data_IF_099676609451
#
_entry.id   IF_099676609451
#
_cell.length_a   1.000
_cell.length_b   1.000
_cell.length_c   1.000
_cell.angle_alpha   90.00
_cell.angle_beta   90.00
_cell.angle_gamma   90.00
#
_symmetry.space_group_name_H-M   'P 1'
#
loop_
_entity.id
_entity.type
_entity.pdbx_description
1 polymer ?
#
# COMPACT_ATOMS: atom_id res chain seq x y z
N UNK A 1 -17.78 19.78 -6.10
CA UNK A 1 -16.38 20.22 -5.76
C UNK A 1 -15.90 20.42 -6.71
N UNK A 2 -14.93 20.79 -7.26
CA UNK A 2 -14.03 21.08 -8.35
C UNK A 2 -12.86 20.15 -7.86
N UNK A 3 -12.48 19.69 -9.06
CA UNK A 3 -11.47 18.54 -9.26
C UNK A 3 -10.18 19.69 -9.32
N UNK A 4 -9.39 19.07 -8.87
CA UNK A 4 -7.70 19.68 -8.57
C UNK A 4 -6.70 19.21 -9.13
N UNK A 5 -5.81 19.97 -9.25
CA UNK A 5 -4.42 19.28 -9.70
C UNK A 5 -3.63 18.53 -8.10
N UNK A 6 -3.74 17.21 -8.14
CA UNK A 6 -2.77 16.63 -6.92
C UNK A 6 -1.35 16.01 -7.22
N UNK A 7 -0.75 15.95 -6.59
CA UNK A 7 0.39 14.89 -6.94
C UNK A 7 0.31 13.65 -5.33
N UNK A 8 0.91 12.51 -5.83
CA UNK A 8 1.21 11.26 -4.72
C UNK A 8 2.92 11.66 -5.07
N UNK A 9 3.33 11.65 -3.27
CA UNK A 9 5.12 11.02 -3.78
C UNK A 9 5.08 10.25 -2.61
N UNK A 10 5.42 9.03 -3.26
CA UNK A 10 6.00 7.71 -2.21
C UNK A 10 6.89 7.93 -1.52
N UNK A 11 6.81 8.09 -0.42
CA UNK A 11 8.60 8.21 0.04
C UNK A 11 9.11 6.61 0.97
N UNK A 12 8.69 5.95 1.38
CA UNK A 12 8.85 4.49 1.22
C UNK A 12 8.02 3.61 1.32
N UNK A 13 7.90 2.33 0.46
CA UNK A 13 7.26 1.21 0.00
C UNK A 13 8.51 0.04 0.61
N UNK A 14 7.92 -0.57 1.26
CA UNK A 14 8.23 -2.21 1.17
C UNK A 14 8.22 -2.93 0.13
N UNK A 15 9.65 -3.38 -0.41
CA UNK A 15 9.85 -4.54 -1.71
C UNK A 15 8.41 -4.93 -2.15
N UNK A 16 7.78 -6.17 -1.08
CA UNK A 16 6.87 -7.01 -1.23
C UNK A 16 5.35 -6.44 -1.33
N UNK A 17 5.26 -4.88 -1.52
CA UNK A 17 4.03 -4.36 -1.50
C UNK A 17 4.03 -3.49 -2.20
N UNK A 18 5.06 -3.33 -3.52
CA UNK A 18 4.92 -2.81 -4.42
C UNK A 18 3.67 -3.13 -5.74
N UNK A 19 3.16 -4.62 -5.77
CA UNK A 19 2.74 -5.11 -6.42
C UNK A 19 1.04 -4.61 -6.21
N UNK A 20 0.88 -4.50 -5.23
CA UNK A 20 -0.45 -3.96 -4.77
C UNK A 20 -0.49 -2.75 -4.80
N UNK A 21 0.70 -1.86 -4.49
CA UNK A 21 0.38 -0.50 -4.76
C UNK A 21 0.72 0.21 -6.35
N UNK A 22 1.33 -0.15 -6.97
CA UNK A 22 1.35 -0.14 -8.32
C UNK A 22 0.21 -0.77 -9.16
N UNK A 23 -0.94 -1.60 -8.33
CA UNK A 23 -2.09 -2.44 -9.03
C UNK A 23 -3.45 -0.73 -8.63
N UNK A 24 -3.05 -0.46 -7.44
CA UNK A 24 -4.38 0.66 -7.03
C UNK A 24 -3.46 1.89 -7.92
N UNK A 25 -2.50 1.99 -7.99
CA UNK A 25 -2.29 3.28 -9.06
C UNK A 25 -2.48 3.46 -10.70
N UNK A 26 -2.65 1.92 -11.71
CA UNK A 26 -2.47 1.18 -12.76
C UNK A 26 -4.26 1.12 -12.84
N UNK A 27 -4.81 0.92 -11.84
CA UNK A 27 -6.05 0.77 -11.90
C UNK A 27 -7.31 2.41 -12.04
N UNK A 28 -6.38 3.09 -11.66
CA UNK A 28 -6.38 4.63 -11.74
C UNK A 28 -5.82 5.13 -12.71
N UNK A 29 -5.32 4.90 -14.08
CA UNK A 29 -4.59 5.00 -14.87
C UNK A 29 -3.46 6.05 -14.78
N UNK A 30 -3.01 6.06 -13.42
CA UNK A 30 -1.58 7.19 -12.93
C UNK A 30 -0.49 6.78 -12.94
N UNK A 31 -0.43 5.14 -13.75
CA UNK A 31 1.12 4.66 -13.75
C UNK A 31 0.46 3.69 -14.89
N UNK A 32 1.72 3.80 -16.38
CA UNK A 32 1.26 2.52 -17.11
C UNK A 32 0.97 1.18 -16.56
N UNK A 33 0.28 0.47 -17.10
CA UNK A 33 -0.03 -0.94 -16.63
C UNK A 33 0.85 -1.35 -18.01
N UNK A 34 2.50 -1.68 -17.71
CA UNK A 34 3.46 -2.18 -18.50
C UNK A 34 3.55 -3.62 -17.84
N UNK A 35 3.05 -4.46 -18.92
CA UNK A 35 3.04 -6.03 -18.95
C UNK A 35 4.30 -6.74 -18.15
N UNK A 36 5.07 -6.25 -17.72
CA UNK A 36 5.74 -6.56 -16.46
C UNK A 36 6.32 -7.71 -15.53
N UNK A 37 6.83 -8.59 -15.66
CA UNK A 37 6.77 -9.42 -14.95
C UNK A 37 6.74 -8.58 -13.21
N UNK A 38 7.75 -8.02 -13.44
CA UNK A 38 7.99 -7.35 -11.94
C UNK A 38 7.55 -6.02 -12.21
N UNK A 39 7.15 -5.03 -11.01
CA UNK A 39 7.17 -3.79 -11.10
C UNK A 39 7.88 -3.14 -10.09
N UNK A 40 8.14 -1.65 -10.33
CA UNK A 40 9.26 -1.03 -10.27
C UNK A 40 8.10 0.42 -9.50
N UNK A 41 8.06 1.24 -8.23
CA UNK A 41 8.12 2.01 -8.30
C UNK A 41 9.85 3.35 -7.93
N UNK A 42 9.40 4.37 -8.43
CA UNK A 42 10.05 5.53 -8.00
C UNK A 42 9.60 5.98 -6.76
N UNK A 43 10.89 6.13 -5.79
CA UNK A 43 10.69 6.61 -4.05
C UNK A 43 10.93 8.14 -4.40
N UNK A 44 10.37 9.07 -3.45
CA UNK A 44 10.75 10.79 -3.08
C UNK A 44 10.57 11.51 -4.76
N UNK A 45 9.95 10.60 -6.14
CA UNK A 45 9.63 11.67 -6.87
C UNK A 45 7.59 11.47 -6.88
N UNK A 46 6.75 13.19 -7.18
CA UNK A 46 5.77 13.02 -7.48
C UNK A 46 4.92 12.32 -8.55
N UNK A 47 4.30 11.74 -8.30
CA UNK A 47 3.16 10.68 -9.48
C UNK A 47 2.01 11.90 -9.55
N UNK A 48 2.15 13.08 -10.93
CA UNK A 48 0.98 13.42 -11.33
C UNK A 48 -0.26 12.74 -11.03
N UNK A 49 -1.04 13.24 -10.61
CA UNK A 49 -2.61 12.54 -10.16
C UNK A 49 -3.35 13.27 -11.23
N UNK A 50 -4.54 12.68 -11.86
CA UNK A 50 -5.50 13.33 -12.26
C UNK A 50 -6.29 14.32 -11.57
N UNK A 51 -6.77 15.49 -11.36
CA UNK A 51 -7.89 16.21 -10.85
C UNK A 51 -8.44 15.41 -10.11
N UNK A 52 -8.51 15.56 -8.74
CA UNK A 52 -9.21 14.94 -7.49
C UNK A 52 -9.19 15.39 -6.62
N UNK A 53 -10.53 15.36 -5.75
CA UNK A 53 -11.55 15.75 -4.92
C UNK A 53 -10.81 15.40 -3.29
N UNK A 54 -11.34 16.00 -2.57
CA UNK A 54 -10.93 15.87 -1.16
C UNK A 54 -11.08 14.37 -0.66
N UNK A 55 -12.57 13.91 -1.24
CA UNK A 55 -13.47 12.15 -1.00
C UNK A 55 -12.46 11.51 -1.15
N UNK A 56 -11.81 11.89 -2.66
CA UNK A 56 -11.02 10.99 -3.38
C UNK A 56 -9.22 10.62 -2.80
N UNK A 57 -8.99 12.13 -2.40
CA UNK A 57 -7.77 11.85 -1.60
C UNK A 57 -8.24 10.56 0.10
N UNK A 58 -9.29 10.83 0.15
CA UNK A 58 -9.52 10.21 1.70
C UNK A 58 -9.64 8.67 1.24
N UNK A 59 -10.09 8.21 0.48
CA UNK A 59 -10.21 6.94 -0.27
C UNK A 59 -9.09 6.59 -0.79
N UNK A 60 -8.18 7.61 -1.55
CA UNK A 60 -6.99 6.95 -1.95
C UNK A 60 -5.88 6.68 -0.52
N UNK A 61 -5.95 7.62 0.27
CA UNK A 61 -5.03 7.33 1.39
C UNK A 61 -5.61 6.12 2.37
N UNK A 62 -6.75 6.10 2.23
CA UNK A 62 -6.97 4.54 3.26
C UNK A 62 -7.19 3.47 2.62
N UNK A 63 -7.03 3.40 1.16
CA UNK A 63 -6.84 1.88 0.14
C UNK A 63 -5.13 1.84 0.10
N UNK A 64 -4.11 3.23 0.26
CA UNK A 64 -2.40 3.03 -0.18
C UNK A 64 -2.19 2.42 1.73
N UNK A 65 -3.24 3.06 2.38
CA UNK A 65 -2.67 2.53 4.23
C UNK A 65 -3.35 0.77 4.04
N UNK A 66 -4.19 0.67 3.70
CA UNK A 66 -4.57 -0.78 3.76
C UNK A 66 -3.98 -1.84 3.03
N UNK A 67 -3.45 -1.34 1.83
CA UNK A 67 -2.39 -2.38 1.20
C UNK A 67 -1.47 -2.58 1.61
N UNK A 68 -0.76 -1.13 2.45
CA UNK A 68 0.89 -1.35 2.26
C UNK A 68 0.80 -0.58 3.75
N UNK A 69 0.46 -0.88 5.26
CA UNK A 69 0.32 0.08 6.36
C UNK A 69 2.07 0.28 6.80
N UNK A 70 2.54 -0.31 6.01
CA UNK A 70 4.18 0.25 6.17
C UNK A 70 4.68 0.60 5.27
N UNK A 71 3.60 1.56 4.11
CA UNK A 71 4.84 2.19 3.57
C UNK A 71 4.48 3.94 3.98
N UNK A 72 5.08 5.04 3.42
CA UNK A 72 4.89 6.12 4.06
C UNK A 72 5.35 6.86 2.20
N UNK A 73 3.74 7.98 2.50
CA UNK A 73 3.79 9.14 1.08
C UNK A 73 3.13 10.27 1.91
N UNK A 74 3.34 10.77 0.71
CA UNK A 74 2.37 12.43 0.77
C UNK A 74 1.60 12.36 -0.43
N UNK A 75 0.23 13.15 -0.20
CA UNK A 75 -0.27 13.25 -1.39
C UNK A 75 -0.53 14.80 -0.72
N UNK A 76 -0.49 15.55 -1.72
CA UNK A 76 -0.66 17.49 -2.32
C UNK A 76 -1.35 17.70 -3.23
N UNK A 77 -3.06 18.44 -2.45
CA UNK A 77 -3.66 18.70 -3.68
C UNK A 77 -3.56 20.54 -3.59
N UNK A 78 -3.52 20.85 -4.92
CA UNK A 78 -2.93 22.20 -5.57
C UNK A 78 -3.84 23.29 -4.95
N UNK A 79 -3.45 24.24 -4.06
CA UNK A 79 -4.34 25.28 -4.30
C UNK A 79 -5.68 25.72 -5.45
N UNK A 80 -6.56 26.14 -5.02
CA UNK A 80 -7.13 27.16 -6.38
C UNK A 80 -7.77 28.36 -5.88
N UNK A 81 -8.41 29.36 -6.70
CA UNK A 81 -8.58 30.72 -6.37
C UNK A 81 -9.17 30.98 -5.59
N UNK A 82 -10.39 29.94 -4.93
CA UNK A 82 -11.11 29.57 -3.51
C UNK A 82 -10.87 29.36 -2.58
N UNK A 83 -10.10 28.24 -2.80
CA UNK A 83 -9.73 27.34 -1.37
C UNK A 83 -8.01 27.28 -1.19
N UNK A 84 -7.78 27.02 -0.04
CA UNK A 84 -6.34 26.73 0.06
C UNK A 84 -6.18 25.06 -0.46
N UNK A 85 -4.90 24.92 -1.00
CA UNK A 85 -4.28 23.24 -1.16
C UNK A 85 -3.90 22.76 0.11
N UNK A 86 -4.36 21.39 0.28
CA UNK A 86 -4.01 20.52 1.30
C UNK A 86 -2.85 19.70 0.93
N UNK A 87 -2.12 18.92 2.46
CA UNK A 87 -1.70 17.63 1.86
C UNK A 87 -1.64 16.49 2.73
N UNK A 88 -1.72 15.95 2.53
CA UNK A 88 -2.12 14.61 3.36
C UNK A 88 -0.63 13.78 3.40
N UNK A 89 -0.32 13.37 4.98
CA UNK A 89 1.31 12.69 4.79
C UNK A 89 0.63 11.76 5.95
N UNK A 90 1.14 10.43 5.64
CA UNK A 90 1.22 9.23 6.34
C UNK A 90 2.66 8.79 6.38
N UNK A 91 3.49 8.71 7.95
CA UNK A 91 4.27 7.37 8.28
C UNK A 91 4.20 6.81 8.85
N UNK A 92 4.52 5.23 8.73
CA UNK A 92 4.52 4.31 9.50
C UNK A 92 4.95 4.36 11.17
N UNK A 93 3.82 4.06 11.91
CA UNK A 93 4.21 4.75 13.61
C UNK A 93 3.93 5.99 13.95
N UNK A 94 3.65 6.78 12.91
CA UNK A 94 3.09 8.44 13.56
C UNK A 94 1.89 8.68 12.91
N UNK A 95 1.31 7.70 11.95
CA UNK A 95 -0.08 7.56 11.94
C UNK A 95 -0.06 9.07 10.54
N UNK A 96 -1.34 9.26 10.24
CA UNK A 96 -1.81 10.42 9.30
C UNK A 96 -1.42 11.77 9.88
N UNK A 97 -0.97 12.88 9.33
CA UNK A 97 -0.99 14.29 9.46
C UNK A 97 -1.67 15.12 8.34
N UNK A 98 -2.94 16.14 8.54
CA UNK A 98 -3.18 16.98 7.21
C UNK A 98 -3.14 18.31 7.38
N UNK A 99 -2.91 18.80 6.48
CA UNK A 99 -3.11 20.65 6.71
C UNK A 99 -3.05 20.64 5.60
N UNK A 100 -3.78 21.92 5.10
CA UNK A 100 -3.88 23.35 4.26
C UNK A 100 -2.67 23.61 4.32
N UNK A 101 -2.66 23.86 2.54
CA UNK A 101 -1.32 24.66 2.58
C UNK A 101 -1.61 25.79 1.09
N UNK A 102 -0.28 26.63 1.12
CA UNK A 102 -0.48 27.61 0.24
C UNK A 102 -0.16 27.42 -1.20
N UNK A 103 -0.24 28.26 -2.29
CA UNK A 103 0.45 28.03 -3.59
C UNK A 103 1.93 27.37 -3.68
N UNK A 104 2.86 27.45 -2.60
CA UNK A 104 4.03 27.19 -2.52
C UNK A 104 4.16 25.62 -1.74
N UNK A 105 2.98 24.91 -1.35
CA UNK A 105 2.70 23.84 -0.63
C UNK A 105 3.35 24.31 0.93
N UNK A 106 3.46 25.24 1.19
CA UNK A 106 3.59 25.72 3.04
C UNK A 106 2.73 25.92 3.86
N UNK A 107 2.18 24.94 4.80
CA UNK A 107 1.24 24.63 5.70
C UNK A 107 0.94 26.03 5.88
N UNK A 108 -0.77 26.13 5.79
CA UNK A 108 -1.52 27.71 6.98
C UNK A 108 -2.25 27.68 7.61
N UNK A 109 -2.31 28.61 8.38
CA UNK A 109 -2.07 28.31 9.92
C UNK A 109 -3.38 30.03 10.02
N UNK A 110 -4.31 29.82 10.33
CA UNK A 110 -5.19 31.19 11.29
C UNK A 110 -4.41 31.34 12.55
N UNK A 111 -4.70 32.81 12.44
CA UNK A 111 -4.00 33.24 13.74
C UNK A 111 -4.77 32.65 15.30
N UNK A 112 -5.68 32.14 15.12
CA UNK A 112 -6.37 31.55 16.03
C UNK A 112 -5.89 30.07 16.27
N UNK A 113 -5.53 29.63 14.84
CA UNK A 113 -4.61 28.41 15.34
C UNK A 113 -3.22 28.74 15.69
N UNK A 114 -2.48 29.37 15.28
CA UNK A 114 -1.44 29.70 16.21
C UNK A 114 -1.28 29.99 17.76
N UNK A 115 -2.92 31.02 18.30
CA UNK A 115 -3.26 31.07 19.55
C UNK A 115 -2.75 29.88 20.20
N UNK A 116 -3.90 28.60 19.41
CA UNK A 116 -4.03 27.16 20.24
C UNK A 116 -3.02 26.76 20.30
N UNK A 117 -2.27 26.84 19.31
CA UNK A 117 -0.52 26.02 19.15
C UNK A 117 0.14 26.54 20.30
N UNK A 118 0.05 28.17 20.31
CA UNK A 118 1.55 28.58 21.43
C UNK A 118 0.82 28.07 22.99
N UNK A 119 -0.68 28.21 23.16
CA UNK A 119 -0.63 27.07 24.33
C UNK A 119 -0.34 25.44 24.96
N UNK A 120 -0.12 25.18 23.75
CA UNK A 120 0.05 23.29 23.63
C UNK A 120 1.92 23.22 24.28
N UNK A 121 2.04 21.97 25.11
CA UNK A 121 3.53 21.82 25.55
C UNK A 121 4.41 21.90 24.35
N UNK A 122 5.71 21.64 24.27
CA UNK A 122 6.68 21.30 23.02
C UNK A 122 6.39 20.44 21.80
N UNK A 123 6.26 19.07 22.90
CA UNK A 123 6.37 18.08 21.70
C UNK A 123 4.78 18.05 20.74
N UNK A 124 3.57 18.51 21.69
CA UNK A 124 2.50 18.54 20.95
C UNK A 124 2.14 19.82 19.81
N UNK A 125 3.07 20.64 20.43
CA UNK A 125 2.66 21.62 19.06
C UNK A 125 3.84 21.11 17.73
N UNK A 126 4.99 20.88 18.51
CA UNK A 126 5.81 19.89 17.33
C UNK A 126 4.81 19.11 16.11
N UNK A 127 4.33 18.38 16.56
CA UNK A 127 3.17 17.35 16.15
C UNK A 127 2.11 17.93 15.35
N UNK A 128 1.64 19.01 16.21
CA UNK A 128 0.72 19.67 15.41
C UNK A 128 1.28 20.79 14.01
N UNK A 129 2.06 20.97 14.07
CA UNK A 129 2.82 21.58 12.47
C UNK A 129 3.67 20.20 12.07
N UNK A 130 3.28 18.95 12.33
CA UNK A 130 3.72 17.66 11.30
C UNK A 130 4.86 17.56 11.04
N UNK A 131 6.11 18.14 12.60
CA UNK A 131 7.37 18.34 12.38
C UNK A 131 8.02 17.04 12.36
N UNK A 132 7.53 16.13 12.87
CA UNK A 132 8.06 14.66 13.33
C UNK A 132 7.51 14.30 11.88
N UNK A 133 6.67 14.18 11.43
CA UNK A 133 6.58 13.33 9.73
C UNK A 133 7.18 14.05 8.75
N UNK A 134 7.57 15.17 9.27
CA UNK A 134 8.74 15.87 7.71
C UNK A 134 10.00 15.47 7.94
N UNK A 135 10.54 15.62 9.22
CA UNK A 135 11.55 14.67 9.72
C UNK A 135 12.03 13.08 9.67
N UNK A 136 10.74 12.75 9.51
CA UNK A 136 10.72 11.47 8.97
C UNK A 136 10.88 10.57 7.39
N UNK A 137 10.24 11.79 6.67
CA UNK A 137 10.22 11.35 5.63
C UNK A 137 11.40 12.32 4.92
N UNK A 138 12.32 13.11 5.84
CA UNK A 138 13.40 13.63 5.41
C UNK A 138 14.74 13.19 5.35
N UNK A 139 14.45 11.84 6.12
CA UNK A 139 15.73 10.54 6.11
C UNK A 139 15.14 9.88 5.52
N UNK A 140 14.14 9.29 4.58
CA UNK A 140 14.18 8.36 3.75
C UNK A 140 14.83 8.24 2.61
N UNK A 141 15.33 7.12 2.33
CA UNK A 141 15.74 7.11 0.71
C UNK A 141 15.10 7.69 -0.58
N UNK A 142 15.44 8.35 -1.46
CA UNK A 142 15.14 8.37 -2.56
C UNK A 142 15.58 6.82 -3.74
N UNK A 143 14.86 6.65 -5.04
CA UNK A 143 15.31 6.31 -6.07
C UNK A 143 14.19 5.02 -6.19
N UNK A 144 15.04 3.76 -7.12
CA UNK A 144 13.47 3.43 -7.69
C UNK A 144 13.78 2.02 -6.64
N UNK A 145 12.79 1.16 -6.44
CA UNK A 145 12.25 0.31 -5.56
C UNK A 145 11.68 -0.82 -6.29
N UNK A 146 12.38 -2.08 -6.77
CA UNK A 146 11.80 -2.84 -6.93
C UNK A 146 11.03 -4.42 -6.82
N UNK A 147 9.97 -4.41 -7.26
CA UNK A 147 9.23 -5.70 -6.13
C UNK A 147 10.12 -6.80 -6.72
N UNK A 148 10.18 -7.80 -5.39
CA UNK A 148 11.39 -9.01 -5.16
C UNK A 148 10.41 -9.63 -6.31
N UNK A 149 11.08 -11.46 -6.46
CA UNK A 149 10.77 -12.38 -7.17
C UNK A 149 9.67 -12.97 -6.44
N UNK A 150 8.35 -13.46 -6.96
CA UNK A 150 7.43 -14.10 -6.09
C UNK A 150 8.02 -15.72 -5.85
N UNK A 151 7.76 -16.12 -4.91
CA UNK A 151 7.65 -17.39 -4.77
C UNK A 151 6.13 -17.72 -5.09
N UNK A 152 6.23 -19.63 -5.64
CA UNK A 152 4.65 -20.09 -6.09
C UNK A 152 3.93 -20.79 -4.63
N UNK A 153 2.87 -20.72 -4.64
CA UNK A 153 1.91 -20.87 -3.82
C UNK A 153 0.59 -21.96 -4.43
N UNK A 154 0.58 -23.07 -3.89
CA UNK A 154 -0.14 -24.39 -4.62
C UNK A 154 -1.46 -24.40 -3.57
N UNK A 155 -2.89 -24.18 -4.37
CA UNK A 155 -3.98 -24.37 -2.97
C UNK A 155 -4.58 -25.69 -3.94
N UNK A 156 -5.35 -26.75 -2.96
CA UNK A 156 -6.15 -27.60 -3.60
C UNK A 156 -7.36 -27.53 -2.64
N UNK A 157 -8.32 -26.80 -3.41
CA UNK A 157 -9.49 -26.42 -2.23
C UNK A 157 -10.51 -27.69 -1.83
N UNK A 158 -9.98 -28.88 -2.14
CA UNK A 158 -10.77 -30.02 -1.77
C UNK A 158 -10.11 -30.41 -0.48
N UNK A 159 -9.14 -30.82 -0.35
CA UNK A 159 -7.93 -31.03 1.02
C UNK A 159 -8.13 -29.56 1.61
N UNK A 160 -8.20 -28.53 1.19
CA UNK A 160 -8.05 -27.26 1.77
C UNK A 160 -6.13 -27.08 2.11
N UNK A 161 -5.62 -27.83 1.47
CA UNK A 161 -3.93 -27.96 2.01
C UNK A 161 -3.30 -26.66 0.79
N UNK A 162 -3.04 -25.85 1.34
CA UNK A 162 -1.98 -25.08 0.66
C UNK A 162 -0.06 -24.91 0.73
N UNK A 163 0.41 -25.20 -0.50
CA UNK A 163 2.05 -25.49 -0.44
C UNK A 163 2.68 -24.04 -1.08
N UNK A 164 3.75 -23.62 -0.03
CA UNK A 164 4.35 -22.76 -0.96
C UNK A 164 6.21 -23.11 -1.51
N UNK A 165 6.24 -23.22 -2.86
CA UNK A 165 7.32 -24.25 -3.17
C UNK A 165 8.40 -23.15 -3.30
N UNK A 166 9.26 -24.24 -2.84
CA UNK A 166 11.10 -23.87 -3.17
C UNK A 166 11.25 -22.45 -1.92
N UNK A 167 10.93 -22.44 -0.94
CA UNK A 167 10.77 -21.08 0.18
C UNK A 167 11.77 -21.13 1.33
N UNK A 168 12.12 -22.55 1.55
CA UNK A 168 12.74 -22.81 2.90
C UNK A 168 14.55 -22.85 2.60
N UNK A 169 14.67 -22.59 4.04
CA UNK A 169 16.41 -22.35 4.37
C UNK A 169 17.21 -23.43 3.07
N UNK A 170 16.73 -24.59 3.14
CA UNK A 170 17.46 -25.74 2.07
C UNK A 170 16.59 -25.82 0.46
N UNK A 171 15.66 -25.16 0.07
CA UNK A 171 15.06 -25.42 -1.41
C UNK A 171 13.63 -26.11 -1.17
N UNK A 172 13.49 -26.56 -0.02
CA UNK A 172 11.97 -27.41 0.12
C UNK A 172 11.32 -26.58 0.21
N UNK A 173 9.52 -27.57 -0.06
CA UNK A 173 8.24 -26.46 -0.43
C UNK A 173 8.09 -26.61 1.43
N UNK A 174 7.15 -25.25 1.56
CA UNK A 174 6.76 -25.34 2.66
C UNK A 174 5.44 -25.54 3.01
N UNK A 175 5.14 -26.56 3.64
CA UNK A 175 3.55 -26.88 3.84
C UNK A 175 3.27 -26.14 4.78
N UNK A 176 2.25 -25.15 4.04
CA UNK A 176 1.12 -24.10 4.86
C UNK A 176 0.32 -25.35 5.60
N UNK A 177 -0.12 -25.45 6.58
CA UNK A 177 -0.97 -26.21 7.31
C UNK A 177 -2.66 -25.12 7.15
N UNK A 178 -3.01 -25.31 6.90
CA UNK A 178 -4.55 -25.05 5.52
C UNK A 178 -5.85 -25.65 6.04
N UNK A 179 -6.80 -25.35 6.50
CA UNK A 179 -8.03 -26.24 6.77
C UNK A 179 -9.18 -25.59 6.11
N UNK A 180 -8.80 -25.19 4.74
CA UNK A 180 -9.62 -23.97 4.26
C UNK A 180 -10.02 -24.80 3.24
N UNK A 181 -11.51 -25.74 3.22
CA UNK A 181 -12.26 -26.77 2.25
C UNK A 181 -13.39 -25.69 1.74
N UNK A 182 -12.83 -25.25 1.14
CA UNK A 182 -14.12 -24.24 -0.29
C UNK A 182 -14.64 -25.00 -1.21
N UNK A 183 -15.59 -24.44 -1.47
CA UNK A 183 -16.74 -25.36 -2.69
C UNK A 183 -15.95 -24.53 -3.85
N UNK A 184 -15.58 -25.47 -4.90
CA UNK A 184 -15.46 -24.42 -5.98
C UNK A 184 -16.64 -25.05 -7.09
N UNK A 185 -17.32 -24.19 -7.79
CA UNK A 185 -18.66 -23.83 -8.51
C UNK A 185 -18.24 -24.50 -10.03
N UNK A 186 -19.11 -24.85 -10.42
CA UNK A 186 -19.19 -25.91 -11.78
C UNK A 186 -18.37 -24.71 -13.19
N UNK A 187 -18.43 -23.95 -12.94
CA UNK A 187 -17.48 -22.76 -13.78
C UNK A 187 -15.86 -22.58 -13.00
N UNK A 188 -15.71 -23.04 -12.54
CA UNK A 188 -14.59 -23.33 -11.83
C UNK A 188 -14.06 -21.87 -10.75
N UNK A 189 -15.02 -21.18 -10.20
CA UNK A 189 -14.56 -20.15 -9.20
C UNK A 189 -14.91 -20.66 -7.79
N UNK A 190 -13.93 -20.33 -7.05
CA UNK A 190 -13.75 -20.30 -5.41
C UNK A 190 -14.53 -19.15 -5.16
N UNK A 191 -15.70 -20.04 -4.12
CA UNK A 191 -16.41 -19.64 -3.75
C UNK A 191 -15.90 -18.58 -2.20
N UNK A 192 -15.02 -18.56 -2.05
CA UNK A 192 -13.87 -17.51 -1.08
C UNK A 192 -12.69 -18.15 -1.52
N UNK A 193 -11.79 -17.43 -0.59
CA UNK A 193 -10.21 -17.31 -0.83
C UNK A 193 -9.55 -16.79 0.10
N UNK A 194 -10.52 -16.56 1.33
CA UNK A 194 -9.75 -15.44 2.14
C UNK A 194 -9.32 -16.73 3.52
N UNK A 195 -9.73 -17.73 3.89
CA UNK A 195 -9.04 -18.87 4.49
C UNK A 195 -7.75 -19.16 4.21
N UNK A 196 -7.70 -19.39 2.64
CA UNK A 196 -5.94 -19.71 2.00
C UNK A 196 -5.09 -18.31 2.20
N UNK A 197 -5.64 -16.95 2.38
CA UNK A 197 -5.02 -15.79 2.40
C UNK A 197 -4.68 -16.03 3.53
N UNK A 198 -5.73 -15.97 5.11
CA UNK A 198 -5.35 -15.81 5.88
C UNK A 198 -4.10 -16.95 6.37
N UNK A 199 -4.31 -17.93 5.77
CA UNK A 199 -3.48 -19.12 6.06
C UNK A 199 -1.95 -18.99 5.75
N UNK A 200 -2.01 -18.29 4.72
CA UNK A 200 -0.59 -18.05 3.91
C UNK A 200 -0.02 -16.52 4.92
N UNK A 201 -0.79 -15.54 5.31
CA UNK A 201 -0.46 -14.19 6.59
C UNK A 201 -0.39 -15.44 7.50
N UNK A 202 -0.74 -16.21 8.04
CA UNK A 202 -0.05 -16.80 9.55
C UNK A 202 0.76 -17.66 9.45
N UNK A 203 1.19 -18.19 8.49
CA UNK A 203 2.59 -18.57 7.96
C UNK A 203 3.49 -17.48 7.32
N UNK A 204 3.45 -16.39 7.53
CA UNK A 204 4.37 -14.97 7.11
C UNK A 204 4.74 -15.32 5.77
N UNK A 205 3.31 -15.52 4.54
CA UNK A 205 3.30 -14.77 3.47
C UNK A 205 2.28 -14.14 2.94
N UNK A 206 2.62 -13.12 2.11
CA UNK A 206 1.49 -12.59 1.41
C UNK A 206 1.56 -12.93 0.37
N UNK A 207 0.15 -12.84 0.04
CA UNK A 207 0.06 -13.09 -1.60
C UNK A 207 0.09 -11.66 -2.56
N UNK A 208 0.68 -12.05 -3.81
CA UNK A 208 1.26 -11.47 -4.62
C UNK A 208 -0.15 -11.56 -5.81
N UNK A 209 -0.42 -12.16 -6.45
CA UNK A 209 -1.62 -12.26 -7.54
C UNK A 209 -2.57 -13.00 -7.57
N UNK A 210 -3.90 -12.79 -7.80
CA UNK A 210 -5.20 -13.27 -7.51
C UNK A 210 -4.67 -14.65 -7.52
N UNK A 211 -5.48 -15.76 -7.04
CA UNK A 211 -5.49 -17.49 -7.30
C UNK A 211 -5.95 -17.65 -8.76
N UNK A 212 -5.17 -18.77 -9.54
CA UNK A 212 -5.33 -18.74 -10.79
C UNK A 212 -5.18 -20.67 -10.81
N UNK A 213 -6.44 -21.16 -11.90
CA UNK A 213 -6.59 -22.78 -11.80
C UNK A 213 -5.58 -22.57 -12.72
N UNK A 214 -4.61 -23.86 -11.77
CA UNK A 214 -4.04 -24.40 -12.80
C UNK A 214 -3.84 -25.61 -13.36
N UNK A 215 -5.27 -25.94 -14.00
CA UNK A 215 -5.49 -27.12 -14.01
C UNK A 215 -7.42 -27.04 -14.50
N UNK A 216 -7.50 -27.31 -15.76
CA UNK A 216 -8.89 -27.67 -16.52
C UNK A 216 -9.93 -28.05 -15.42
N UNK A 217 -9.63 -29.26 -14.09
CA UNK A 217 -10.41 -29.35 -13.07
C UNK A 217 -10.72 -28.17 -12.35
N UNK A 218 -9.83 -26.80 -12.30
CA UNK A 218 -9.97 -25.72 -11.48
C UNK A 218 -9.63 -26.92 -9.98
N UNK A 219 -8.92 -27.98 -9.53
CA UNK A 219 -8.76 -28.26 -8.65
C UNK A 219 -7.46 -28.26 -7.79
N UNK A 220 -6.56 -27.67 -8.34
CA UNK A 220 -5.41 -26.98 -8.04
C UNK A 220 -5.36 -25.48 -8.57
N UNK A 221 -5.57 -24.19 -7.58
CA UNK A 221 -4.89 -23.08 -7.75
C UNK A 221 -3.41 -22.66 -7.62
N UNK A 222 -2.84 -21.91 -7.75
CA UNK A 222 -1.84 -21.24 -8.06
C UNK A 222 -1.86 -19.49 -7.75
N UNK A 223 -0.83 -19.04 -7.00
CA UNK A 223 -0.43 -17.27 -7.25
C UNK A 223 0.83 -17.53 -6.82
N UNK A 224 1.25 -16.15 -6.96
CA UNK A 224 2.71 -15.81 -6.57
C UNK A 224 2.62 -15.37 -5.06
N UNK A 225 3.46 -15.30 -4.01
CA UNK A 225 3.61 -15.09 -2.90
C UNK A 225 4.53 -14.21 -1.76
N UNK A 226 5.00 -13.64 -1.24
CA UNK A 226 5.74 -12.89 -0.78
C UNK A 226 6.15 -13.32 0.49
N UNK A 227 7.30 -13.77 0.75
CA UNK A 227 7.41 -14.04 2.21
C UNK A 227 7.79 -12.57 3.02
N UNK A 228 7.02 -12.24 4.40
CA UNK A 228 7.10 -11.38 5.32
C UNK A 228 8.35 -11.58 5.41
N UNK A 229 9.50 -10.69 5.90
CA UNK A 229 10.26 -10.38 6.49
C UNK A 229 9.38 -9.63 7.79
N UNK A 230 9.75 -10.99 9.08
CA UNK A 230 10.29 -10.47 10.70
C UNK A 230 10.71 -8.94 10.60
N UNK A 231 10.26 -8.13 10.21
CA UNK A 231 11.16 -6.68 11.21
C UNK A 231 11.30 -7.36 12.37
N UNK A 232 12.50 -7.68 12.76
CA UNK A 232 13.11 -7.88 13.87
C UNK A 232 12.57 -7.43 15.24
N UNK A 233 12.82 -7.79 16.41
CA UNK A 233 12.25 -7.35 17.64
C UNK A 233 13.28 -6.58 17.90
#
# INVERSE_FOLDING_TARGET
MSDVAADLTIHHCPPQRIRAIATILEDREWIDRNGVTRRTLDLGRPYELDPISSIEVAALTEQLITAAPEMAFTICQSPTDEWPGSHTRHVPGLGQFESETNHDGEPVFTAATVLALDALPPDQRLAALGIPWSTAIAAMPAGAVREPEPCTARWTPATGEVTVLGTDVDGSDIEVPARCTTTVDDDGNLGDHLAADEALAASGFHRANPWEPLNTTCRLWGTGVYRRHDTDR
#
